data_IF_823330606692
#
_entry.id   IF_823330606692
#
_cell.length_a   1.000
_cell.length_b   1.000
_cell.length_c   1.000
_cell.angle_alpha   90.00
_cell.angle_beta   90.00
_cell.angle_gamma   90.00
#
_symmetry.space_group_name_H-M   'P 1'
#
loop_
_entity.id
_entity.type
_entity.pdbx_description
1 polymer ?
#
# COMPACT_ATOMS: atom_id res chain seq x y z
N UNK A 1 20.28 14.24 -0.72
CA UNK A 1 19.01 14.45 -1.35
C UNK A 1 18.40 15.70 -1.20
N UNK A 2 17.95 16.38 -2.07
CA UNK A 2 17.62 17.75 -1.66
C UNK A 2 16.16 17.92 -0.79
N UNK A 3 15.58 16.35 -0.71
CA UNK A 3 14.74 16.84 0.72
C UNK A 3 15.22 16.58 2.12
N UNK A 4 16.21 16.17 2.14
CA UNK A 4 17.26 15.66 3.27
C UNK A 4 17.88 16.98 3.79
N UNK A 5 18.34 17.86 2.72
CA UNK A 5 19.31 19.05 3.32
C UNK A 5 18.18 20.06 3.06
N UNK A 6 16.61 19.99 2.50
CA UNK A 6 15.46 21.05 3.36
C UNK A 6 15.26 20.35 4.43
N UNK A 7 14.98 19.48 4.95
CA UNK A 7 14.24 18.84 6.02
C UNK A 7 15.33 19.33 7.40
N UNK A 8 16.77 19.17 7.19
CA UNK A 8 17.49 19.71 8.36
C UNK A 8 17.70 21.47 8.32
N UNK A 9 17.44 21.82 6.70
CA UNK A 9 17.58 23.25 6.96
C UNK A 9 16.26 23.80 7.98
N UNK A 10 14.92 22.97 7.65
CA UNK A 10 13.56 23.42 8.45
C UNK A 10 13.77 22.82 9.87
N UNK A 11 14.46 21.96 10.26
CA UNK A 11 14.85 21.56 11.94
C UNK A 11 15.67 22.61 12.29
N UNK A 12 17.18 23.43 11.39
CA UNK A 12 17.93 23.84 12.23
C UNK A 12 17.31 25.20 11.78
N UNK A 13 15.94 25.72 11.70
CA UNK A 13 15.55 26.95 11.56
C UNK A 13 15.02 27.32 12.91
N UNK A 14 15.24 28.33 13.46
CA UNK A 14 14.25 28.89 14.87
C UNK A 14 12.66 29.01 14.37
N UNK A 15 12.08 28.77 15.33
CA UNK A 15 10.38 29.31 15.27
C UNK A 15 10.08 31.21 14.88
N UNK A 16 11.10 31.88 15.41
CA UNK A 16 11.56 33.31 15.14
C UNK A 16 12.64 33.89 14.69
N UNK A 17 12.90 32.95 13.10
CA UNK A 17 13.95 33.65 12.54
C UNK A 17 14.35 34.48 11.76
N UNK A 18 15.16 35.49 11.95
CA UNK A 18 15.23 36.47 10.98
C UNK A 18 15.54 36.69 9.62
N UNK A 19 16.13 35.21 9.22
CA UNK A 19 16.63 35.42 7.85
C UNK A 19 16.43 34.02 7.05
N UNK A 20 15.87 33.81 6.53
CA UNK A 20 15.39 32.43 5.67
C UNK A 20 16.53 31.99 5.58
N UNK A 21 17.05 30.71 5.84
CA UNK A 21 18.03 29.63 5.71
C UNK A 21 17.86 28.36 5.18
N UNK A 22 16.88 27.78 4.60
CA UNK A 22 16.56 26.59 3.96
C UNK A 22 17.04 26.37 2.83
N UNK A 23 18.20 25.35 2.65
CA UNK A 23 18.59 24.89 1.23
C UNK A 23 17.29 24.68 0.11
N UNK A 24 17.56 25.01 -0.61
CA UNK A 24 16.79 24.88 -2.25
C UNK A 24 15.50 25.37 -1.84
N UNK A 25 14.68 26.18 -0.95
CA UNK A 25 13.70 27.30 -0.34
C UNK A 25 14.34 28.33 -0.75
N UNK A 26 13.96 29.34 -1.97
CA UNK A 26 14.44 30.67 -1.94
C UNK A 26 13.77 31.94 -0.83
N UNK A 27 12.71 31.17 -0.14
CA UNK A 27 11.67 31.62 0.49
C UNK A 27 11.09 30.93 1.13
N UNK A 28 10.47 31.35 2.63
CA UNK A 28 9.55 30.85 3.51
C UNK A 28 8.17 30.99 2.09
N UNK A 29 7.51 29.56 2.05
CA UNK A 29 6.32 29.13 1.56
C UNK A 29 5.47 30.01 2.40
N UNK A 30 5.27 29.86 3.57
CA UNK A 30 4.41 30.75 4.79
C UNK A 30 4.07 31.94 4.08
N UNK A 31 5.69 32.86 3.81
CA UNK A 31 5.14 34.15 3.52
C UNK A 31 3.96 34.32 2.45
N UNK A 32 4.16 33.65 1.89
CA UNK A 32 2.98 33.56 0.30
C UNK A 32 1.70 32.68 0.55
N UNK A 33 1.44 32.39 1.87
CA UNK A 33 0.51 31.55 2.07
C UNK A 33 0.16 30.25 1.47
N UNK A 34 1.69 29.90 1.60
CA UNK A 34 2.00 28.29 0.50
C UNK A 34 2.48 27.22 2.32
N UNK A 35 2.64 26.23 1.87
CA UNK A 35 3.20 25.06 2.87
C UNK A 35 4.09 24.34 1.61
N UNK A 36 5.61 24.21 1.95
CA UNK A 36 6.50 23.33 1.71
C UNK A 36 5.93 21.76 2.25
N UNK A 37 5.53 21.37 0.78
CA UNK A 37 5.25 19.31 0.50
C UNK A 37 6.32 19.03 0.21
N UNK A 38 6.75 18.32 1.00
CA UNK A 38 7.68 16.83 0.65
C UNK A 38 7.06 16.07 -0.31
N UNK A 39 7.30 16.33 -1.73
CA UNK A 39 6.50 15.39 -2.82
C UNK A 39 7.32 14.29 -2.95
N UNK A 40 6.89 13.06 -2.30
CA UNK A 40 7.74 12.20 -2.71
C UNK A 40 7.05 11.36 -3.72
N UNK A 41 7.99 11.73 -5.17
CA UNK A 41 7.51 11.37 -6.30
C UNK A 41 8.20 10.19 -6.70
N UNK A 42 7.81 8.85 -7.25
CA UNK A 42 8.12 7.12 -7.69
C UNK A 42 8.38 7.79 -9.15
N UNK A 43 9.52 8.22 -9.62
CA UNK A 43 9.52 7.64 -10.94
C UNK A 43 10.79 6.46 -11.26
N UNK A 44 10.65 6.10 -12.75
CA UNK A 44 11.03 5.20 -13.55
C UNK A 44 12.57 4.53 -12.41
N UNK A 45 13.37 5.77 -12.09
CA UNK A 45 14.75 5.29 -11.50
C UNK A 45 14.51 5.08 -9.68
N UNK A 46 13.76 5.81 -9.03
CA UNK A 46 13.31 5.51 -7.54
C UNK A 46 12.45 3.95 -7.51
N UNK A 47 12.18 3.23 -8.37
CA UNK A 47 10.90 2.52 -8.42
C UNK A 47 10.89 1.86 -6.88
N UNK A 48 11.91 1.24 -6.56
CA UNK A 48 11.32 0.17 -5.45
C UNK A 48 11.52 0.66 -3.74
N UNK A 49 12.28 1.96 -3.65
CA UNK A 49 12.89 2.41 -2.39
C UNK A 49 11.07 3.61 -2.02
N UNK A 50 10.67 3.76 -2.92
CA UNK A 50 9.60 4.94 -3.17
C UNK A 50 8.46 4.54 -2.85
N UNK A 51 8.49 3.40 -3.44
CA UNK A 51 6.55 2.68 -3.28
C UNK A 51 6.39 2.37 -2.03
N UNK A 52 7.33 1.46 -1.11
CA UNK A 52 7.47 0.74 -0.07
C UNK A 52 7.19 1.59 1.11
N UNK A 53 8.46 3.17 0.63
CA UNK A 53 8.36 3.82 1.69
C UNK A 53 6.31 5.00 2.01
N UNK A 54 6.18 5.27 0.72
CA UNK A 54 4.86 6.00 1.10
C UNK A 54 3.94 5.00 1.07
N UNK A 55 3.90 3.61 0.43
CA UNK A 55 2.71 3.21 1.81
C UNK A 55 2.19 2.68 3.03
N UNK A 56 4.01 2.83 3.73
CA UNK A 56 3.88 2.77 4.72
C UNK A 56 3.57 3.94 5.51
N UNK A 57 4.14 5.40 5.13
CA UNK A 57 4.18 6.71 5.64
C UNK A 57 2.45 6.89 5.36
N UNK A 58 1.72 7.17 4.70
CA UNK A 58 0.66 7.37 3.88
C UNK A 58 -0.60 6.54 4.75
N UNK A 59 -0.42 5.53 4.21
CA UNK A 59 -1.01 4.36 4.47
C UNK A 59 -1.41 3.50 5.22
N UNK A 60 0.03 3.56 6.47
CA UNK A 60 0.44 2.51 7.30
C UNK A 60 0.86 1.10 6.97
N UNK A 61 0.49 1.02 5.02
CA UNK A 61 0.89 -0.54 4.99
C UNK A 61 2.25 -1.02 4.68
N UNK A 62 3.02 -1.73 5.97
CA UNK A 62 4.53 -1.96 6.02
C UNK A 62 4.28 -3.25 5.15
N UNK A 63 4.49 -3.37 3.59
CA UNK A 63 4.38 -4.63 2.53
C UNK A 63 5.36 -5.25 2.87
N UNK A 64 4.91 -7.13 2.59
CA UNK A 64 6.67 -7.61 2.78
C UNK A 64 7.32 -7.20 1.50
N UNK A 65 8.34 -7.77 1.92
CA UNK A 65 9.63 -7.58 0.70
C UNK A 65 9.28 -7.96 -0.36
N UNK A 66 8.54 -9.07 -0.93
CA UNK A 66 8.21 -9.70 -2.00
C UNK A 66 7.08 -8.98 -3.11
N UNK A 67 6.14 -8.60 -2.28
CA UNK A 67 4.94 -7.68 -2.54
C UNK A 67 5.30 -5.93 -2.79
N UNK A 68 6.81 -6.14 -2.18
CA UNK A 68 7.07 -4.34 -2.73
C UNK A 68 7.60 -4.73 -3.74
N UNK A 69 8.24 -5.76 -3.91
CA UNK A 69 8.78 -5.88 -5.61
C UNK A 69 8.00 -6.00 -6.90
N UNK A 70 6.91 -7.21 -6.30
CA UNK A 70 5.43 -7.02 -7.20
C UNK A 70 5.33 -5.96 -7.44
N UNK A 71 5.00 -5.20 -6.85
CA UNK A 71 3.97 -3.96 -7.13
C UNK A 71 4.41 -2.45 -7.51
N UNK A 72 5.97 -2.70 -7.33
CA UNK A 72 6.79 -2.04 -7.76
C UNK A 72 7.13 -2.06 -9.71
N UNK A 73 6.53 -3.10 -9.64
CA UNK A 73 6.52 -3.77 -11.08
C UNK A 73 5.32 -3.00 -11.79
N UNK A 74 4.42 -3.45 -10.84
CA UNK A 74 3.12 -2.77 -11.54
C UNK A 74 2.79 -1.19 -11.77
N UNK A 75 3.81 -0.47 -10.68
CA UNK A 75 3.60 0.74 -10.52
C UNK A 75 4.47 1.13 -11.89
N UNK A 76 5.57 0.75 -12.04
CA UNK A 76 6.45 0.76 -13.32
C UNK A 76 5.94 1.15 -15.07
N UNK A 77 5.41 -0.30 -14.83
CA UNK A 77 3.99 -0.25 -16.18
C UNK A 77 3.55 1.55 -16.36
N UNK A 78 2.70 1.48 -15.50
CA UNK A 78 1.79 2.58 -15.13
C UNK A 78 3.08 4.03 -15.48
N UNK A 79 4.03 4.24 -15.13
CA UNK A 79 4.77 5.19 -15.30
C UNK A 79 5.21 4.90 -16.51
N UNK A 80 5.72 3.94 -16.96
CA UNK A 80 6.11 3.87 -18.65
C UNK A 80 5.26 4.33 -19.63
N UNK A 81 4.26 4.08 -19.20
CA UNK A 81 3.09 4.63 -20.21
C UNK A 81 2.54 5.87 -20.19
N UNK A 82 2.81 6.73 -19.18
CA UNK A 82 2.32 8.10 -19.09
C UNK A 82 3.55 9.02 -18.87
N UNK A 83 5.25 8.62 -18.51
CA UNK A 83 6.03 9.18 -19.41
C UNK A 83 5.97 10.39 -17.87
N UNK A 84 5.61 10.29 -16.35
CA UNK A 84 5.39 10.81 -15.32
C UNK A 84 5.33 10.35 -14.29
N UNK A 85 5.75 10.94 -13.38
CA UNK A 85 5.92 10.92 -12.00
C UNK A 85 4.66 10.92 -10.78
N UNK A 86 4.92 9.36 -10.71
CA UNK A 86 3.62 8.84 -9.84
C UNK A 86 3.48 9.73 -8.66
N UNK A 87 2.01 10.46 -8.37
CA UNK A 87 1.50 11.33 -7.15
C UNK A 87 1.16 9.46 -5.94
N UNK A 88 1.78 9.87 -4.81
CA UNK A 88 1.37 9.04 -3.57
C UNK A 88 -0.70 8.61 -3.66
N UNK A 89 -1.30 9.29 -3.97
CA UNK A 89 -3.14 9.36 -4.06
C UNK A 89 -3.31 8.01 -5.45
N UNK A 90 -2.35 8.19 -6.70
CA UNK A 90 -2.29 7.52 -7.95
C UNK A 90 -1.80 6.34 -7.35
N UNK A 91 -0.63 6.04 -6.56
CA UNK A 91 0.22 4.71 -6.21
C UNK A 91 -1.42 4.02 -5.30
N UNK A 92 -1.86 4.57 -4.37
CA UNK A 92 -3.01 4.05 -3.66
C UNK A 92 -4.11 3.27 -4.23
N UNK A 93 -4.69 4.38 -5.85
CA UNK A 93 -5.88 3.37 -6.31
C UNK A 93 -4.96 2.47 -6.89
N UNK A 94 -3.82 2.61 -7.47
CA UNK A 94 -2.95 1.30 -7.97
C UNK A 94 -3.00 0.01 -7.52
N UNK A 95 -2.89 0.43 -5.90
CA UNK A 95 -2.65 -0.70 -4.80
C UNK A 95 -4.04 -1.22 -4.67
N UNK A 96 -5.14 -0.57 -4.81
CA UNK A 96 -6.42 -0.56 -4.07
C UNK A 96 -7.42 -1.61 -5.49
N UNK A 97 -6.88 -1.31 -6.44
CA UNK A 97 -7.06 -1.71 -7.46
C UNK A 97 -6.93 -3.12 -7.98
N UNK A 98 -5.46 -3.77 -8.01
CA UNK A 98 -4.83 -4.70 -7.92
C UNK A 98 -4.87 -5.65 -6.56
N UNK A 99 -4.79 -5.10 -5.80
CA UNK A 99 -5.03 -6.19 -4.30
C UNK A 99 -6.31 -5.83 -3.70
N UNK A 100 -7.37 -4.76 -3.60
CA UNK A 100 -8.29 -4.85 -2.96
C UNK A 100 -9.76 -4.92 -3.51
N UNK A 101 -9.93 -5.94 -4.72
CA UNK A 101 -10.94 -5.50 -5.64
C UNK A 101 -12.19 -5.72 -4.92
N UNK A 102 -12.53 -5.13 -5.70
CA UNK A 102 -14.45 -5.06 -5.18
C UNK A 102 -15.22 -5.61 -5.62
N UNK A 103 -15.45 -6.57 -6.72
CA UNK A 103 -15.54 -6.98 -7.78
C UNK A 103 -14.94 -8.33 -8.42
N UNK A 104 -14.75 -9.37 -7.90
CA UNK A 104 -13.82 -10.69 -8.04
C UNK A 104 -14.38 -11.70 -8.38
N UNK A 105 -13.36 -12.77 -8.73
CA UNK A 105 -13.96 -13.70 -8.84
C UNK A 105 -14.73 -14.87 -8.29
N UNK A 106 -14.05 -14.91 -6.99
CA UNK A 106 -14.05 -15.31 -6.02
C UNK A 106 -14.70 -14.59 -4.50
N UNK A 107 -15.46 -14.36 -4.21
CA UNK A 107 -16.37 -13.31 -3.62
C UNK A 107 -17.09 -14.44 -1.77
N UNK A 108 -16.29 -14.21 -0.63
CA UNK A 108 -16.90 -14.41 0.61
C UNK A 108 -17.86 -14.29 1.15
N UNK A 109 -19.27 -14.84 1.00
CA UNK A 109 -20.36 -14.23 1.37
C UNK A 109 -20.47 -14.28 3.08
N UNK A 110 -20.29 -15.72 3.99
CA UNK A 110 -20.55 -15.80 4.81
C UNK A 110 -19.07 -17.06 5.03
N UNK A 111 -19.14 -17.19 6.24
CA UNK A 111 -18.32 -18.73 6.98
C UNK A 111 -18.92 -18.79 8.30
N UNK A 112 -18.50 -20.42 8.34
CA UNK A 112 -18.52 -20.82 9.87
C UNK A 112 -17.34 -21.40 10.41
N UNK A 113 -17.12 -21.33 11.13
CA UNK A 113 -15.44 -21.97 11.40
C UNK A 113 -15.34 -22.77 13.39
N UNK A 114 -14.60 -24.09 13.24
CA UNK A 114 -15.12 -24.58 14.41
C UNK A 114 -13.62 -25.21 14.52
N UNK A 115 -13.04 -24.68 15.86
CA UNK A 115 -11.52 -25.60 16.00
C UNK A 115 -11.68 -26.17 17.54
N UNK A 116 -10.92 -27.31 17.26
CA UNK A 116 -10.74 -28.10 18.43
C UNK A 116 -9.60 -27.41 19.23
N UNK A 117 -9.69 -28.33 20.41
CA UNK A 117 -8.51 -27.47 21.41
C UNK A 117 -7.33 -28.80 21.09
N UNK A 118 -7.31 -29.43 19.94
CA UNK A 118 -6.18 -30.62 19.28
C UNK A 118 -5.57 -29.53 18.43
N UNK A 119 -5.85 -28.04 18.29
CA UNK A 119 -5.28 -28.16 16.88
C UNK A 119 -6.11 -28.05 15.40
N UNK A 120 -7.00 -28.78 15.57
CA UNK A 120 -8.10 -28.19 14.01
C UNK A 120 -9.10 -27.85 13.98
N UNK A 121 -9.24 -27.43 12.72
CA UNK A 121 -9.80 -26.28 12.52
C UNK A 121 -10.81 -26.17 11.06
N UNK A 122 -11.98 -26.51 11.42
CA UNK A 122 -12.68 -27.06 10.29
C UNK A 122 -13.60 -25.60 9.93
N UNK A 123 -13.91 -25.03 8.59
CA UNK A 123 -14.62 -24.09 7.90
C UNK A 123 -15.91 -24.85 6.71
N UNK A 124 -16.58 -24.06 7.01
CA UNK A 124 -17.71 -24.07 6.25
C UNK A 124 -18.23 -22.88 5.25
N UNK A 125 -17.58 -22.26 4.20
CA UNK A 125 -17.58 -21.12 3.90
C UNK A 125 -18.83 -21.06 2.35
N UNK A 126 -19.45 -19.72 2.18
CA UNK A 126 -20.14 -19.35 1.13
C UNK A 126 -19.69 -18.66 0.56
N UNK A 127 -19.46 -19.05 -0.70
CA UNK A 127 -19.01 -18.59 -1.46
C UNK A 127 -19.57 -18.04 -2.75
N UNK A 128 -19.59 -16.92 -3.44
CA UNK A 128 -19.90 -16.49 -5.32
C UNK A 128 -18.94 -16.70 -5.84
N UNK A 129 -18.63 -18.17 -6.33
CA UNK A 129 -17.22 -18.35 -7.53
C UNK A 129 -17.86 -17.97 -9.21
N UNK A 130 -17.50 -17.17 -9.59
CA UNK A 130 -18.00 -16.52 -11.34
C UNK A 130 -19.80 -16.16 -10.91
N UNK A 131 -20.09 -15.35 -9.97
CA UNK A 131 -21.63 -14.90 -9.44
C UNK A 131 -22.45 -16.54 -8.73
N UNK A 132 -21.78 -17.85 -8.68
CA UNK A 132 -22.46 -18.83 -8.35
C UNK A 132 -22.34 -18.77 -7.26
N UNK A 133 -23.43 -19.58 -6.43
CA UNK A 133 -23.11 -20.19 -5.07
C UNK A 133 -22.80 -21.41 -5.36
N UNK A 134 -21.88 -20.99 -4.06
CA UNK A 134 -21.08 -22.66 -3.81
C UNK A 134 -21.03 -22.75 -2.54
N UNK A 135 -21.04 -23.66 -1.63
CA UNK A 135 -20.64 -24.24 -0.25
C UNK A 135 -19.02 -24.74 -0.79
N UNK A 136 -18.21 -24.27 0.30
CA UNK A 136 -17.16 -24.79 0.39
C UNK A 136 -16.40 -25.33 1.63
N UNK A 137 -16.09 -26.76 2.24
CA UNK A 137 -15.57 -27.13 3.28
C UNK A 137 -13.98 -27.66 3.28
N UNK A 138 -13.65 -27.23 4.35
CA UNK A 138 -12.18 -27.73 4.44
C UNK A 138 -11.60 -27.67 5.78
N UNK A 139 -11.14 -28.52 6.30
CA UNK A 139 -10.26 -29.08 7.48
C UNK A 139 -8.95 -28.39 7.92
N UNK A 140 -8.07 -28.25 8.35
CA UNK A 140 -6.80 -27.71 8.54
C UNK A 140 -6.41 -27.45 9.94
N UNK A 141 -4.77 -27.36 9.74
CA UNK A 141 -3.98 -26.86 11.53
C UNK A 141 -4.61 -25.50 12.12
N UNK A 142 -5.75 -24.70 11.40
CA UNK A 142 -5.79 -23.14 11.48
C UNK A 142 -7.04 -22.37 10.37
N UNK A 143 -7.68 -22.04 10.99
CA UNK A 143 -8.74 -21.15 9.72
C UNK A 143 -8.27 -21.23 8.07
N UNK A 144 -6.98 -20.64 8.26
CA UNK A 144 -5.93 -20.23 6.76
C UNK A 144 -6.33 -21.34 6.11
N UNK A 145 -5.77 -22.16 6.94
CA UNK A 145 -5.50 -23.66 6.28
C UNK A 145 -6.95 -24.48 5.95
N UNK A 146 -7.15 -24.27 6.86
CA UNK A 146 -8.57 -24.70 6.19
C UNK A 146 -9.69 -24.41 4.98
N UNK A 147 -9.48 -23.07 5.30
CA UNK A 147 -10.46 -22.34 3.76
C UNK A 147 -9.04 -22.65 2.88
N UNK A 148 -7.81 -22.68 2.33
CA UNK A 148 -7.19 -23.41 1.37
C UNK A 148 -7.63 -24.82 1.21
N UNK A 149 -7.82 -25.26 2.10
CA UNK A 149 -7.70 -27.19 1.65
C UNK A 149 -9.30 -26.97 0.72
N UNK A 150 -10.55 -26.20 1.83
CA UNK A 150 -11.87 -26.10 1.06
C UNK A 150 -12.19 -25.15 -0.26
N UNK A 151 -10.77 -24.54 -0.79
CA UNK A 151 -10.82 -24.31 -1.77
C UNK A 151 -9.57 -24.98 -3.57
N UNK A 152 -9.21 -25.93 -2.47
CA UNK A 152 -8.74 -27.05 -3.75
C UNK A 152 -9.50 -28.09 -3.84
N UNK A 153 -10.96 -28.06 -3.23
CA UNK A 153 -12.05 -29.30 -3.38
C UNK A 153 -13.22 -28.65 -4.53
#
# INVERSE_FOLDING_TARGET
SHQDAIKKGLDALPKDYDKWAVPYLPIDPKHVGRTYEAVIRVNSQSGKGGVAYVMQTEHGFALPRRLQVEFSKAIQHITEDSGTEIAPDVMWSAFESEYLLTESKFKLESHEMRSDSKGSTSISAQMLVDGKPRTLTGVGNGPIDAFVHALRN
#
